data_IF_517330209110
#
_entry.id   IF_517330209110
#
_cell.length_a   1.000
_cell.length_b   1.000
_cell.length_c   1.000
_cell.angle_alpha   90.00
_cell.angle_beta   90.00
_cell.angle_gamma   90.00
#
_symmetry.space_group_name_H-M   'P 1'
#
loop_
_entity.id
_entity.type
_entity.pdbx_description
1 polymer ?
#
# COMPACT_ATOMS: atom_id res chain seq x y z
N UNK A 1 -5.94 -8.84 14.18
CA UNK A 1 -5.37 -8.32 13.81
C UNK A 1 -4.82 -9.04 12.89
N UNK A 2 -4.05 -8.46 11.69
CA UNK A 2 -3.31 -9.01 10.41
C UNK A 2 -1.47 -9.24 10.25
N UNK A 3 -1.21 -10.79 10.14
CA UNK A 3 0.03 -10.25 9.98
C UNK A 3 0.90 -9.51 8.33
N UNK A 4 1.51 -8.51 8.44
CA UNK A 4 1.79 -7.90 7.51
C UNK A 4 2.09 -8.55 6.16
N UNK A 5 3.14 -9.73 6.43
CA UNK A 5 3.63 -10.77 5.26
C UNK A 5 2.02 -11.61 4.82
N UNK A 6 1.58 -11.93 5.54
CA UNK A 6 0.37 -12.59 5.32
C UNK A 6 -0.50 -12.00 4.40
N UNK A 7 -0.97 -10.60 4.51
CA UNK A 7 -1.89 -9.52 3.81
C UNK A 7 -0.95 -9.51 2.43
N UNK A 8 -0.04 -9.43 2.61
CA UNK A 8 1.02 -8.87 1.34
C UNK A 8 1.25 -9.86 0.34
N UNK A 9 0.95 -11.42 0.97
CA UNK A 9 1.02 -13.01 0.24
C UNK A 9 -0.22 -13.03 -0.17
N UNK A 10 -1.82 -12.53 0.06
CA UNK A 10 -2.90 -12.80 0.16
C UNK A 10 -2.97 -11.98 -1.40
N UNK A 11 -2.61 -10.76 -1.05
CA UNK A 11 -2.69 -9.78 -2.07
C UNK A 11 -1.86 -10.40 -3.55
N UNK A 12 -0.88 -10.50 -3.03
CA UNK A 12 0.17 -11.13 -4.49
C UNK A 12 -0.57 -12.61 -4.85
N UNK A 13 -1.43 -13.27 -4.22
CA UNK A 13 -2.01 -14.50 -4.68
C UNK A 13 -3.16 -14.26 -5.89
N UNK A 14 -3.62 -12.52 -5.56
CA UNK A 14 -5.08 -11.75 -6.05
C UNK A 14 -4.95 -10.87 -6.94
N UNK A 15 -3.04 -10.61 -7.16
CA UNK A 15 -2.80 -9.26 -8.12
C UNK A 15 -2.87 -9.34 -9.32
N UNK A 16 -2.87 -10.85 -10.07
CA UNK A 16 -3.28 -11.02 -11.90
C UNK A 16 -1.71 -10.10 -12.43
N UNK A 17 -2.06 -9.26 -13.19
CA UNK A 17 -1.30 -8.40 -13.67
C UNK A 17 -1.49 -6.56 -13.44
N UNK A 18 -1.38 -6.88 -12.00
CA UNK A 18 -1.64 -5.49 -11.30
C UNK A 18 -0.69 -4.75 -10.87
N UNK A 19 0.36 -3.57 -10.74
CA UNK A 19 0.84 -3.03 -10.13
C UNK A 19 1.23 -2.55 -8.68
N UNK A 20 2.02 -3.43 -7.91
CA UNK A 20 1.86 -2.78 -6.42
C UNK A 20 3.03 -1.57 -6.47
N UNK A 21 2.55 -0.67 -5.45
CA UNK A 21 2.89 0.99 -5.39
C UNK A 21 3.15 0.88 -3.96
N UNK A 22 4.28 0.32 -3.11
CA UNK A 22 4.75 0.74 -2.15
C UNK A 22 5.09 1.31 -1.34
N UNK A 23 5.34 1.44 -0.02
CA UNK A 23 6.11 2.44 0.61
C UNK A 23 6.13 1.86 2.30
N UNK A 24 7.35 2.17 2.85
CA UNK A 24 8.06 2.00 4.52
C UNK A 24 7.17 0.39 4.83
N UNK A 25 5.89 0.52 5.50
CA UNK A 25 5.39 -0.52 6.33
C UNK A 25 4.78 -1.58 5.61
N UNK A 26 3.88 -1.03 4.30
CA UNK A 26 3.73 -2.43 3.64
C UNK A 26 4.81 -2.88 2.59
N UNK A 27 5.80 -1.96 1.81
CA UNK A 27 7.54 -2.89 1.83
C UNK A 27 8.36 -3.45 3.06
N UNK A 28 7.15 -4.18 3.81
CA UNK A 28 8.13 -4.54 5.28
C UNK A 28 8.62 -3.82 6.10
N UNK A 29 8.77 -4.40 7.46
CA UNK A 29 9.46 -3.38 8.97
C UNK A 29 10.84 -3.79 8.20
N UNK A 30 11.49 -4.10 7.63
CA UNK A 30 12.99 -4.26 7.45
C UNK A 30 14.07 -2.80 6.16
N UNK A 31 12.46 -2.17 6.00
CA UNK A 31 13.05 -0.56 5.42
C UNK A 31 13.80 -1.33 3.85
N UNK A 32 13.90 -2.42 3.28
CA UNK A 32 14.00 -3.60 2.03
C UNK A 32 13.27 -4.57 1.75
N UNK A 33 12.34 -4.86 0.33
CA UNK A 33 12.15 -6.08 0.12
C UNK A 33 13.00 -7.00 -0.06
N UNK A 34 13.30 -8.00 0.71
CA UNK A 34 12.91 -9.25 0.01
C UNK A 34 11.67 -9.93 0.16
N UNK A 35 10.83 -8.84 -0.98
CA UNK A 35 9.32 -9.22 -1.34
C UNK A 35 8.97 -10.46 -1.38
N UNK A 36 8.02 -10.91 -0.41
CA UNK A 36 7.70 -12.26 -0.64
C UNK A 36 6.25 -11.91 -1.93
N UNK A 37 6.32 -11.36 -2.75
CA UNK A 37 5.58 -11.33 -4.21
C UNK A 37 6.22 -12.27 -5.04
N UNK A 38 5.54 -12.38 -5.59
CA UNK A 38 6.35 -13.35 -6.84
C UNK A 38 6.35 -12.52 -8.35
N UNK A 39 6.31 -11.60 -8.41
CA UNK A 39 6.71 -10.80 -9.74
C UNK A 39 6.97 -9.54 -9.58
N UNK A 40 8.11 -9.55 -9.14
CA UNK A 40 9.36 -7.91 -8.70
C UNK A 40 9.40 -6.96 -9.70
N UNK A 41 9.01 -7.73 -10.76
CA UNK A 41 8.62 -6.55 -12.37
C UNK A 41 7.32 -5.14 -12.00
N UNK A 42 6.38 -6.05 -11.18
CA UNK A 42 5.12 -5.34 -11.67
C UNK A 42 5.53 -4.80 -9.92
N UNK A 43 6.55 -4.43 -9.24
CA UNK A 43 6.73 -3.93 -8.04
C UNK A 43 7.49 -2.61 -8.24
N UNK A 44 6.27 -1.64 -7.60
CA UNK A 44 7.33 0.02 -7.46
C UNK A 44 7.68 0.34 -6.18
N UNK A 45 8.75 0.01 -5.21
CA UNK A 45 9.12 0.35 -4.38
C UNK A 45 9.23 1.64 -3.98
N UNK A 46 8.53 2.06 -2.97
CA UNK A 46 8.92 3.74 -3.08
C UNK A 46 10.00 3.43 -1.84
N UNK A 47 10.81 3.37 -1.60
CA UNK A 47 11.79 3.26 -0.64
C UNK A 47 12.31 4.64 -0.44
N UNK A 48 12.15 4.75 1.01
CA UNK A 48 12.68 6.45 1.30
C UNK A 48 12.01 8.15 0.94
N UNK A 49 10.14 7.17 0.30
CA UNK A 49 9.75 8.50 0.11
C UNK A 49 8.34 8.43 0.86
N UNK A 50 8.22 8.49 2.08
CA UNK A 50 6.92 8.43 2.89
C UNK A 50 6.01 9.48 2.19
N UNK A 51 4.91 9.09 2.05
CA UNK A 51 3.93 9.75 1.67
C UNK A 51 3.77 9.73 0.29
N UNK A 52 4.21 8.84 -0.56
CA UNK A 52 4.36 9.05 -1.85
C UNK A 52 3.88 8.39 -2.69
N UNK A 53 3.28 7.36 -1.55
CA UNK A 53 2.78 5.60 -2.54
C UNK A 53 1.34 6.00 -3.63
N UNK A 54 0.40 6.81 -3.06
CA UNK A 54 -1.06 7.02 -3.34
C UNK A 54 -0.55 8.38 -4.23
N UNK A 55 0.41 9.32 -4.42
CA UNK A 55 0.78 9.77 -5.28
C UNK A 55 0.93 9.13 -6.93
N UNK A 56 1.95 8.65 -6.35
CA UNK A 56 2.45 7.59 -7.62
C UNK A 56 1.60 6.94 -8.30
N UNK A 57 0.79 6.22 -7.40
CA UNK A 57 -0.24 5.71 -7.53
C UNK A 57 -1.24 5.91 -8.88
N UNK A 58 -1.08 6.95 -8.33
CA UNK A 58 -2.52 7.80 -9.16
C UNK A 58 -2.18 8.15 -10.06
N UNK A 59 -0.85 8.37 -10.41
CA UNK A 59 -0.45 8.78 -12.10
C UNK A 59 -0.16 7.34 -12.38
N UNK A 60 -0.03 6.73 -12.56
CA UNK A 60 0.10 5.17 -12.90
C UNK A 60 -1.60 4.90 -12.68
N UNK A 61 -2.22 5.13 -12.18
CA UNK A 61 -3.54 4.68 -12.36
C UNK A 61 -4.53 5.31 -13.73
N UNK A 62 -4.35 6.46 -13.75
CA UNK A 62 -4.53 7.50 -15.24
C UNK A 62 -3.46 6.86 -16.19
N UNK A 63 -2.17 6.94 -16.31
CA UNK A 63 -1.79 6.30 -17.59
C UNK A 63 -2.15 4.50 -17.71
N UNK A 64 -2.64 4.32 -16.84
CA UNK A 64 -2.59 2.58 -17.50
C UNK A 64 -4.23 2.26 -16.75
N UNK A 65 -5.22 2.70 -17.34
CA UNK A 65 -6.81 2.86 -17.05
C UNK A 65 -7.39 1.13 -17.00
N UNK A 66 -6.69 0.66 -17.99
CA UNK A 66 -7.16 -0.84 -18.23
C UNK A 66 -6.42 -2.16 -16.89
N UNK A 67 -5.44 -1.31 -16.16
CA UNK A 67 -4.82 -2.08 -15.46
C UNK A 67 -4.77 -1.98 -13.86
N UNK A 68 -5.21 -2.77 -12.91
CA UNK A 68 -5.45 -2.60 -11.86
C UNK A 68 -4.37 -1.61 -10.65
N UNK A 69 -4.22 -0.78 -9.87
CA UNK A 69 -2.92 -0.44 -9.60
C UNK A 69 -3.79 -0.29 -7.45
N UNK A 70 -2.86 -0.99 -7.17
CA UNK A 70 -2.79 -1.54 -5.46
C UNK A 70 -1.46 -0.89 -4.95
N UNK A 71 -2.45 -0.17 -3.69
CA UNK A 71 -1.09 1.24 -3.25
C UNK A 71 -1.24 0.02 -1.88
N UNK A 72 0.12 0.11 -1.77
CA UNK A 72 0.60 -0.55 -0.56
C UNK A 72 0.75 0.16 0.55
N UNK A 73 0.25 1.47 1.71
CA UNK A 73 0.73 1.96 2.19
C UNK A 73 0.48 1.80 3.62
N UNK A 74 1.54 3.03 4.42
CA UNK A 74 1.46 3.00 5.83
C UNK A 74 0.88 3.81 6.73
N UNK A 75 -0.26 3.45 7.13
CA UNK A 75 -1.04 4.84 8.66
C UNK A 75 0.20 6.14 8.76
N UNK A 76 1.29 5.54 9.51
CA UNK A 76 2.57 6.75 9.65
C UNK A 76 2.83 7.65 8.19
N UNK A 77 2.76 6.64 6.73
CA UNK A 77 3.01 7.07 5.73
C UNK A 77 2.19 7.93 5.20
N UNK A 78 0.86 7.80 4.87
CA UNK A 78 -0.53 8.25 4.41
C UNK A 78 -0.68 9.73 5.23
N UNK A 79 -0.30 9.93 6.69
CA UNK A 79 -0.47 10.94 7.65
C UNK A 79 0.54 12.23 7.12
N UNK A 80 1.76 11.87 6.53
CA UNK A 80 2.63 13.05 5.99
C UNK A 80 2.22 13.10 4.85
N UNK A 81 1.02 12.89 4.25
CA UNK A 81 0.50 13.69 2.77
C UNK A 81 -0.83 13.33 2.58
N UNK A 82 -1.96 13.69 3.77
CA UNK A 82 -3.00 12.92 3.86
C UNK A 82 -3.98 13.81 3.00
N UNK A 83 -3.37 14.84 2.57
CA UNK A 83 -4.35 15.92 1.24
C UNK A 83 -4.26 14.62 -0.09
N UNK A 84 -3.73 13.74 -0.08
CA UNK A 84 -3.64 12.76 -1.20
C UNK A 84 -4.91 11.88 -1.23
N UNK A 85 -5.68 11.68 0.04
CA UNK A 85 -6.68 10.77 -0.03
C UNK A 85 -8.20 11.61 -1.17
N UNK A 86 -7.92 13.05 -0.52
CA UNK A 86 -9.18 13.83 -1.23
C UNK A 86 -8.75 14.02 -2.98
N UNK A 87 -7.58 14.09 -2.91
CA UNK A 87 -7.01 14.17 -4.36
C UNK A 87 -7.52 12.86 -5.09
N UNK A 88 -6.90 11.68 -4.83
CA UNK A 88 -7.65 10.35 -5.63
C UNK A 88 -8.57 10.52 -5.24
N UNK A 89 -9.80 10.97 -4.65
CA UNK A 89 -11.54 10.59 -4.69
C UNK A 89 -11.65 11.65 -5.41
N UNK A 90 -11.50 13.23 -5.57
CA UNK A 90 -11.36 13.90 -6.71
C UNK A 90 -11.37 13.45 -8.64
N UNK A 91 -9.79 12.67 -8.36
CA UNK A 91 -9.92 12.20 -9.48
C UNK A 91 -10.64 10.97 -9.87
N UNK A 92 -11.16 9.85 -9.03
CA UNK A 92 -11.77 8.66 -9.34
C UNK A 92 -11.12 8.06 -10.01
N UNK A 93 -10.04 7.53 -10.08
CA UNK A 93 -9.37 6.69 -11.24
C UNK A 93 -10.18 5.30 -10.62
N UNK A 94 -10.84 4.37 -11.65
CA UNK A 94 -11.92 3.02 -11.39
C UNK A 94 -11.48 1.86 -10.91
N UNK A 95 -9.81 2.12 -11.15
CA UNK A 95 -8.69 0.95 -11.09
C UNK A 95 -7.69 1.19 -9.87
N UNK A 96 -7.50 1.65 -9.30
CA UNK A 96 -6.83 2.23 -7.78
C UNK A 96 -7.23 1.66 -7.12
N UNK A 97 -6.86 0.77 -5.51
CA UNK A 97 -7.35 0.26 -4.54
C UNK A 97 -6.23 0.70 -3.61
N UNK A 98 -6.81 1.15 -2.79
CA UNK A 98 -5.49 1.70 -1.58
C UNK A 98 -5.52 1.02 -0.44
N UNK A 99 -4.67 0.28 -0.28
CA UNK A 99 -4.95 -0.70 0.87
C UNK A 99 -3.99 0.09 2.35
N UNK A 100 -4.33 0.34 3.06
CA UNK A 100 -3.87 1.07 4.19
C UNK A 100 -3.38 0.43 5.49
N UNK A 101 -2.23 -0.21 5.84
CA UNK A 101 -1.54 -1.24 6.59
C UNK A 101 -1.15 0.05 8.05
N UNK A 102 -2.73 -0.15 8.62
CA UNK A 102 -2.73 0.84 9.76
C UNK A 102 -2.25 -0.52 11.05
N UNK A 103 -1.08 0.22 11.52
CA UNK A 103 -0.50 -0.81 12.91
C UNK A 103 -0.13 0.39 14.21
N UNK A 104 -0.82 1.42 13.80
CA UNK A 104 -0.79 2.72 14.66
C UNK A 104 0.78 2.68 15.06
N UNK A 105 1.60 2.82 14.72
CA UNK A 105 2.94 3.14 15.26
C UNK A 105 3.95 3.02 14.20
N UNK A 106 4.79 4.24 13.91
CA UNK A 106 5.92 4.17 13.36
C UNK A 106 7.27 3.20 13.31
N UNK A 107 6.69 1.87 13.10
CA UNK A 107 7.51 1.02 13.48
C UNK A 107 8.83 0.50 12.93
N UNK A 108 9.49 1.81 11.80
CA UNK A 108 10.39 1.70 11.69
C UNK A 108 11.47 2.39 12.26
N UNK A 109 11.13 3.42 13.29
CA UNK A 109 12.02 4.63 13.89
C UNK A 109 11.75 4.19 15.62
N UNK A 110 11.54 3.39 16.19
CA UNK A 110 11.17 2.48 17.21
C UNK A 110 9.79 2.31 17.77
N UNK A 111 8.99 2.56 16.52
CA UNK A 111 7.42 2.03 17.38
C UNK A 111 6.81 2.97 18.16
N UNK A 112 6.79 4.31 18.21
CA UNK A 112 6.26 5.59 18.51
C UNK A 112 5.08 5.42 17.79
N UNK A 113 4.28 5.54 18.69
CA UNK A 113 2.31 5.99 18.42
C UNK A 113 2.30 7.30 17.15
N UNK A 114 1.29 6.70 16.05
CA UNK A 114 1.43 7.64 14.86
C UNK A 114 0.39 8.88 15.81
N UNK A 115 0.30 9.71 14.82
CA UNK A 115 -0.68 11.12 15.33
C UNK A 115 -1.85 10.49 14.59
N UNK A 116 -3.03 10.37 16.21
CA UNK A 116 -3.95 9.87 16.05
C UNK A 116 -4.25 7.96 16.10
N UNK A 117 -3.05 7.68 16.37
CA UNK A 117 -3.22 5.98 16.63
C UNK A 117 -4.55 6.02 17.74
N UNK A 118 -5.41 4.54 17.62
CA UNK A 118 -6.70 4.06 18.28
C UNK A 118 -7.25 5.40 18.21
N UNK A 119 -7.73 6.17 17.46
CA UNK A 119 -8.42 7.43 17.64
C UNK A 119 -8.89 7.66 16.09
N UNK A 120 -8.55 7.75 15.08
CA UNK A 120 -8.46 7.86 13.74
C UNK A 120 -9.77 7.00 13.21
N UNK A 121 -10.19 6.87 12.45
CA UNK A 121 -11.52 6.21 11.87
C UNK A 121 -11.16 6.46 10.38
N UNK A 122 -9.79 5.46 9.86
CA UNK A 122 -9.80 5.52 8.31
C UNK A 122 -10.27 5.10 7.60
N UNK A 123 -11.64 4.16 7.57
CA UNK A 123 -12.54 3.92 7.10
C UNK A 123 -13.53 5.11 6.41
N UNK A 124 -13.97 5.78 7.77
CA UNK A 124 -14.61 6.64 7.29
C UNK A 124 -14.42 8.20 6.69
N UNK A 125 -12.73 8.34 7.26
CA UNK A 125 -12.20 9.34 6.53
C UNK A 125 -12.14 8.98 4.90
N UNK A 126 -11.84 7.57 4.36
CA UNK A 126 -11.89 7.50 2.77
C UNK A 126 -13.10 7.69 2.68
N UNK A 127 -14.42 7.22 3.05
CA UNK A 127 -15.67 7.81 2.64
C UNK A 127 -16.06 8.96 2.77
N UNK A 128 -15.82 9.82 3.56
CA UNK A 128 -15.78 11.39 3.96
C UNK A 128 -15.07 12.21 2.77
N UNK A 129 -13.64 11.49 2.41
CA UNK A 129 -12.94 11.94 1.51
C UNK A 129 -13.93 11.90 -0.61
N UNK A 130 -14.56 11.21 -0.33
CA UNK A 130 -15.34 10.74 -1.51
C UNK A 130 -14.72 9.62 -2.26
N UNK A 131 -14.24 8.39 -1.51
CA UNK A 131 -14.10 7.31 -2.49
C UNK A 131 -14.77 6.56 -2.77
N UNK A 132 -15.19 5.97 -3.59
CA UNK A 132 -16.03 5.01 -3.62
C UNK A 132 -16.89 3.99 -3.29
N UNK A 133 -15.75 3.57 -2.82
CA UNK A 133 -16.00 2.32 -1.78
C UNK A 133 -15.09 2.49 -0.57
N UNK A 134 -14.88 1.66 0.47
CA UNK A 134 -14.02 1.61 1.39
C UNK A 134 -14.52 0.34 2.15
N UNK A 135 -13.20 -0.39 2.70
CA UNK A 135 -13.46 -1.56 3.96
C UNK A 135 -12.39 -1.52 4.54
N UNK A 136 -12.76 -2.43 5.74
CA UNK A 136 -11.83 -2.44 7.27
C UNK A 136 -11.64 -3.83 7.06
N UNK A 137 -10.73 -4.53 7.62
CA UNK A 137 -10.63 -5.70 7.81
C UNK A 137 -9.31 -5.97 9.23
N UNK A 138 -9.52 -6.81 9.94
CA UNK A 138 -8.73 -6.95 11.58
C UNK A 138 -8.54 -8.09 11.38
N UNK A 139 -9.09 -9.34 11.06
CA UNK A 139 -8.62 -10.51 10.68
C UNK A 139 -8.26 -10.88 9.06
N UNK A 140 -7.63 -12.04 9.41
CA UNK A 140 -7.02 -12.28 7.98
C UNK A 140 -8.06 -13.02 7.36
N UNK A 141 -8.91 -14.15 7.95
CA UNK A 141 -10.19 -14.94 7.92
C UNK A 141 -11.31 -14.31 6.38
N UNK A 142 -11.15 -13.13 7.32
CA UNK A 142 -12.49 -12.12 6.15
C UNK A 142 -12.22 -11.10 5.03
N UNK A 143 -10.89 -10.77 5.47
CA UNK A 143 -9.48 -10.70 4.19
C UNK A 143 -9.76 -11.52 3.03
N UNK A 144 -9.59 -12.32 3.46
CA UNK A 144 -9.22 -13.86 2.82
C UNK A 144 -10.98 -14.41 1.83
N UNK A 145 -11.38 -14.36 2.47
CA UNK A 145 -13.47 -14.61 1.86
C UNK A 145 -13.03 -13.76 1.03
N UNK A 146 -13.36 -11.63 1.17
CA UNK A 146 -13.78 -10.84 0.64
C UNK A 146 -12.94 -10.23 -0.34
N UNK A 147 -11.75 -10.75 -0.27
CA UNK A 147 -10.68 -9.84 -1.11
C UNK A 147 -11.31 -9.93 -2.68
N UNK A 148 -12.23 -11.00 -3.31
CA UNK A 148 -12.53 -10.90 -4.72
C UNK A 148 -13.54 -10.05 -4.32
N UNK A 149 -14.30 -9.79 -3.64
CA UNK A 149 -15.21 -8.85 -3.48
C UNK A 149 -14.97 -7.57 -3.83
N UNK A 150 -13.95 -6.70 -3.25
CA UNK A 150 -13.35 -6.01 -3.13
C UNK A 150 -12.72 -5.44 -4.53
N UNK A 151 -11.72 -6.52 -4.56
CA UNK A 151 -10.96 -6.66 -6.14
C UNK A 151 -12.03 -6.37 -7.23
N UNK A 152 -13.81 -6.93 -6.81
CA UNK A 152 -14.39 -6.44 -7.84
C UNK A 152 -14.83 -5.16 -8.29
N UNK A 153 -14.89 -4.04 -6.95
CA UNK A 153 -14.93 -2.95 -7.05
C UNK A 153 -14.47 -1.83 -7.75
N UNK A 154 -15.62 -1.18 -7.89
CA UNK A 154 -14.90 0.06 -9.27
C UNK A 154 -14.30 0.73 -8.12
N UNK A 155 -12.99 1.54 -8.95
CA UNK A 155 -12.42 2.95 -7.61
C UNK A 155 -12.69 3.92 -8.04
N UNK A 156 -12.24 4.43 -7.31
CA UNK A 156 -11.40 4.20 -6.18
C UNK A 156 -11.62 3.97 -4.65
N UNK A 157 -10.95 2.91 -4.69
CA UNK A 157 -11.24 1.60 -3.51
C UNK A 157 -10.23 2.36 -1.85
N UNK A 158 -10.85 2.60 -0.99
CA UNK A 158 -10.28 2.59 0.75
C UNK A 158 -10.14 1.45 0.79
N UNK A 159 -8.94 0.84 1.43
CA UNK A 159 -9.15 -0.57 2.25
C UNK A 159 -8.05 -0.59 3.29
N UNK A 160 -8.37 -0.25 4.65
CA UNK A 160 -7.84 -0.40 6.16
C UNK A 160 -7.75 -1.88 6.08
N UNK A 161 -6.36 -1.90 6.63
CA UNK A 161 -6.28 -3.15 7.73
C UNK A 161 -5.32 -2.98 8.76
N UNK A 162 -6.39 -3.55 9.26
CA UNK A 162 -5.47 -3.35 11.12
C UNK A 162 -4.45 -4.97 10.90
N UNK A 163 -3.46 -4.01 11.38
CA UNK A 163 -2.01 -4.64 10.94
C UNK A 163 -1.21 -4.75 12.35
N UNK A 164 -0.82 -5.90 12.72
CA UNK A 164 0.24 -6.51 13.80
C UNK A 164 1.31 -5.47 13.86
N UNK A 165 1.69 -4.57 14.69
CA UNK A 165 2.78 -3.81 14.39
C UNK A 165 4.29 -4.83 14.75
N UNK A 166 5.35 -4.39 13.96
CA UNK A 166 6.30 -5.46 13.68
C UNK A 166 7.63 -3.86 14.16
N UNK A 167 8.17 -4.45 15.13
CA UNK A 167 9.00 -2.77 15.29
C UNK A 167 10.64 -3.12 14.84
N UNK A 168 10.92 -2.73 14.00
CA UNK A 168 12.42 -2.73 13.83
C UNK A 168 13.55 -1.86 14.53
N UNK A 169 14.43 -2.39 15.52
CA UNK A 169 15.16 -1.43 16.12
C UNK A 169 16.80 -1.23 15.87
N UNK A 170 17.03 -2.19 14.71
CA UNK A 170 18.05 -2.47 14.22
C UNK A 170 18.09 -0.86 13.36
N UNK A 171 19.15 0.24 13.47
CA UNK A 171 19.20 1.38 12.69
C UNK A 171 19.42 1.18 11.02
N UNK A 172 19.20 1.79 10.57
CA UNK A 172 18.85 1.75 8.94
C UNK A 172 19.50 1.43 8.61
N UNK A 173 20.81 1.61 8.56
CA UNK A 173 22.07 1.88 7.78
C UNK A 173 22.72 0.16 7.89
N UNK A 174 22.09 -0.48 9.10
CA UNK A 174 22.79 -2.01 9.20
C UNK A 174 21.79 -2.95 9.05
N UNK A 175 20.36 -2.32 7.76
CA UNK A 175 19.40 -3.48 7.60
C UNK A 175 19.61 -4.06 6.15
N UNK A 176 19.76 -5.18 6.26
CA UNK A 176 19.72 -5.70 4.56
C UNK A 176 19.27 -4.64 3.57
N UNK A 177 19.44 -4.52 2.45
CA UNK A 177 19.30 -3.70 1.52
C UNK A 177 18.16 -4.44 0.37
N UNK A 178 17.52 -3.39 -0.11
CA UNK A 178 16.19 -4.34 -0.73
C UNK A 178 16.75 -4.85 -1.95
N UNK A 179 16.25 -5.82 -2.53
CA UNK A 179 16.81 -6.64 -3.95
C UNK A 179 16.46 -5.41 -5.03
N UNK A 180 15.46 -4.91 -5.01
CA UNK A 180 14.84 -3.97 -6.04
C UNK A 180 14.62 -2.41 -5.72
N UNK A 181 15.43 -1.75 -5.92
CA UNK A 181 15.40 -0.29 -5.69
C UNK A 181 14.23 0.76 -6.17
N UNK A 182 14.08 1.82 -5.65
CA UNK A 182 13.28 2.76 -6.48
C UNK A 182 14.04 3.11 -7.91
N UNK A 183 15.13 3.35 -8.18
CA UNK A 183 15.16 3.68 -9.33
C UNK A 183 15.43 2.62 -10.51
N UNK A 184 15.27 1.38 -9.90
CA UNK A 184 15.38 -0.16 -10.63
C UNK A 184 13.78 0.40 -11.05
N UNK A 185 12.96 0.08 -10.43
CA UNK A 185 11.55 0.36 -10.97
C UNK A 185 11.62 1.37 -11.89
N UNK A 186 11.62 2.55 -11.57
CA UNK A 186 11.60 3.65 -12.31
C UNK A 186 11.84 3.19 -13.99
N UNK A 187 13.19 2.96 -13.78
CA UNK A 187 13.86 2.71 -15.37
C UNK A 187 12.87 0.83 -16.23
N UNK A 188 12.72 -0.06 -15.35
CA UNK A 188 12.26 -1.03 -16.07
C UNK A 188 10.51 -1.25 -16.13
N UNK A 189 9.96 -0.34 -14.93
CA UNK A 189 8.76 -1.06 -14.83
C UNK A 189 7.55 -0.37 -16.12
N UNK A 190 8.39 0.43 -16.90
CA UNK A 190 7.50 1.29 -17.92
C UNK A 190 7.75 0.61 -19.17
N UNK A 191 8.40 -0.27 -18.92
CA UNK A 191 9.29 -1.33 -20.23
C UNK A 191 8.22 -2.32 -20.36
N UNK A 192 8.11 -2.80 -18.69
CA UNK A 192 7.44 -4.16 -18.52
C UNK A 192 5.38 -4.12 -18.63
N UNK A 193 5.49 -2.43 -18.68
CA UNK A 193 4.08 -1.87 -19.30
C UNK A 193 3.70 -1.78 -20.63
N UNK A 194 4.63 -1.58 -20.68
CA UNK A 194 4.33 -1.31 -22.76
C UNK A 194 4.50 -2.96 -23.47
N UNK A 195 5.07 -4.14 -22.70
CA UNK A 195 5.23 -5.26 -22.96
C UNK A 195 3.85 -6.26 -22.77
N UNK A 196 3.12 -5.73 -21.37
CA UNK A 196 2.02 -6.67 -21.05
C UNK A 196 0.61 -6.15 -20.80
#
# INVERSE_FOLDING_TARGET
MINNTDAVKLLDGKRGDSVFVATMNANNVQFGLPTVTTNEDMDFPLSGAMGKASSVALGLALAQPQRKIMVLDGDGSLLMNLGTIVTLANKSPSNLYHFLFDNGVYAVTGGQPVPGSGRTDWELMGKAAGYAATFSFDDLEDLTTRIDEVLATKGPVFIRLAIVPQIENTAVQFRPQASRSVLTAFKELPQKLANG
#
